data_IF_711745249260
#
_entry.id   IF_711745249260
#
_cell.length_a   1.000
_cell.length_b   1.000
_cell.length_c   1.000
_cell.angle_alpha   90.00
_cell.angle_beta   90.00
_cell.angle_gamma   90.00
#
_symmetry.space_group_name_H-M   'P 1'
#
loop_
_entity.id
_entity.type
_entity.pdbx_description
1 polymer ?
#
# COMPACT_ATOMS: atom_id res chain seq x y z
N UNK A 1 5.56 43.14 -11.68
CA UNK A 1 5.64 42.15 -12.53
C UNK A 1 6.77 41.17 -11.97
N UNK A 2 5.63 39.83 -11.65
CA UNK A 2 6.88 38.72 -11.07
C UNK A 2 6.95 37.54 -12.07
N UNK A 3 7.85 37.02 -13.06
CA UNK A 3 7.79 35.79 -13.17
C UNK A 3 7.65 34.61 -12.50
N UNK A 4 6.86 33.73 -12.41
CA UNK A 4 6.97 32.43 -11.74
C UNK A 4 7.87 31.62 -12.49
N UNK A 5 8.91 30.83 -11.99
CA UNK A 5 9.29 29.71 -12.80
C UNK A 5 8.96 28.52 -11.66
N UNK A 6 8.38 27.12 -12.55
CA UNK A 6 8.63 25.85 -11.62
C UNK A 6 9.60 25.85 -11.24
N UNK A 7 9.81 25.47 -9.86
CA UNK A 7 11.08 24.06 -9.33
C UNK A 7 11.65 25.23 -8.18
N UNK A 8 12.02 24.43 -6.91
CA UNK A 8 13.09 24.40 -5.66
C UNK A 8 11.66 25.23 -4.46
N UNK A 9 11.09 24.68 -3.58
CA UNK A 9 10.59 25.43 -1.95
C UNK A 9 12.10 25.01 -1.53
N UNK A 10 12.08 26.43 -1.20
CA UNK A 10 13.56 26.74 -0.12
C UNK A 10 12.91 28.21 0.45
N UNK A 11 12.08 28.57 1.67
CA UNK A 11 11.71 29.48 2.40
C UNK A 11 13.29 29.55 3.00
N UNK A 12 14.30 30.42 3.74
CA UNK A 12 14.66 30.44 4.45
C UNK A 12 14.20 31.51 5.19
N UNK A 13 13.39 31.14 6.93
CA UNK A 13 13.02 31.64 7.76
C UNK A 13 14.45 31.68 8.83
N UNK A 14 14.68 32.67 9.74
CA UNK A 14 15.83 33.37 10.56
C UNK A 14 15.71 32.20 11.42
N UNK A 15 17.03 31.93 12.28
CA UNK A 15 17.63 31.11 13.44
C UNK A 15 16.32 30.53 14.07
N UNK A 16 17.06 28.87 14.30
CA UNK A 16 16.22 28.39 15.17
C UNK A 16 15.06 26.88 15.03
N UNK A 17 15.42 25.83 15.05
CA UNK A 17 15.02 24.62 14.07
C UNK A 17 14.44 24.46 12.70
N UNK A 18 14.76 24.57 12.07
CA UNK A 18 14.59 23.68 10.72
C UNK A 18 13.15 22.37 11.08
N UNK A 19 11.74 23.20 10.55
CA UNK A 19 11.30 22.38 10.83
C UNK A 19 10.82 21.56 9.61
N UNK A 20 11.31 20.33 9.15
CA UNK A 20 11.69 19.73 8.14
C UNK A 20 9.78 19.42 8.17
N UNK A 21 9.74 20.17 6.90
CA UNK A 21 8.03 19.77 6.50
C UNK A 21 8.00 18.87 6.34
N UNK A 22 6.74 18.27 6.93
CA UNK A 22 6.44 16.24 6.84
C UNK A 22 6.08 15.98 5.42
N UNK A 23 7.65 15.13 5.05
CA UNK A 23 7.57 14.70 3.73
C UNK A 23 5.81 14.69 3.39
N UNK A 24 5.35 14.33 2.49
CA UNK A 24 4.24 13.71 2.23
C UNK A 24 3.83 12.06 2.69
N UNK A 25 3.05 11.82 3.28
CA UNK A 25 2.68 10.71 4.04
C UNK A 25 3.21 9.36 2.91
N UNK A 26 3.83 8.69 2.28
CA UNK A 26 3.54 7.35 1.47
C UNK A 26 3.04 6.35 2.24
N UNK A 27 2.87 5.61 1.31
CA UNK A 27 1.66 4.10 2.06
C UNK A 27 2.97 3.35 1.73
N UNK A 28 2.78 2.85 2.83
CA UNK A 28 4.04 1.37 3.75
C UNK A 28 3.49 0.06 3.95
N UNK A 29 2.27 0.31 4.01
CA UNK A 29 1.60 -0.82 4.22
C UNK A 29 -0.06 -0.87 3.79
N UNK A 30 -0.48 -2.34 3.33
CA UNK A 30 -1.50 -2.43 2.92
C UNK A 30 -1.81 -3.68 2.90
N UNK A 31 -3.05 -3.88 4.05
CA UNK A 31 -3.49 -5.65 3.85
C UNK A 31 -4.95 -5.42 3.34
N UNK A 32 -5.14 -6.14 2.15
CA UNK A 32 -6.17 -6.63 1.28
C UNK A 32 -7.11 -7.56 1.42
N UNK A 33 -8.17 -7.78 1.74
CA UNK A 33 -9.27 -8.69 0.95
C UNK A 33 -9.24 -8.74 -0.83
N UNK A 34 -9.07 -9.91 -0.98
CA UNK A 34 -9.11 -9.90 -2.33
C UNK A 34 -10.15 -11.40 -2.63
N UNK A 35 -10.93 -11.30 -3.57
CA UNK A 35 -11.60 -12.31 -4.32
C UNK A 35 -10.99 -12.58 -5.62
N UNK A 36 -10.80 -13.44 -6.11
CA UNK A 36 -10.09 -14.00 -7.23
C UNK A 36 -10.78 -15.56 -7.58
N UNK A 37 -10.84 -15.72 -9.05
CA UNK A 37 -10.90 -16.89 -9.75
C UNK A 37 -9.72 -17.81 -9.41
N UNK A 38 -10.34 -19.41 -9.45
CA UNK A 38 -8.96 -20.26 -9.22
C UNK A 38 -7.18 -20.01 -9.86
N UNK A 39 -8.10 -19.64 -11.10
CA UNK A 39 -6.52 -19.42 -11.89
C UNK A 39 -7.01 -17.35 -12.30
N UNK A 40 -5.57 -17.13 -12.15
CA UNK A 40 -4.24 -17.18 -12.14
C UNK A 40 -4.48 -17.85 -10.40
N UNK A 41 -3.22 -18.45 -10.15
CA UNK A 41 -2.61 -19.14 -8.94
C UNK A 41 -2.34 -17.85 -8.27
N UNK A 42 -2.27 -17.93 -7.06
CA UNK A 42 -1.33 -16.86 -5.61
C UNK A 42 -0.52 -16.85 -6.16
N UNK A 43 0.38 -17.81 -6.36
CA UNK A 43 1.81 -17.37 -6.53
C UNK A 43 1.91 -16.45 -7.89
N UNK A 44 1.06 -16.64 -9.11
CA UNK A 44 1.06 -15.67 -9.88
C UNK A 44 0.88 -14.15 -9.89
N UNK A 45 0.25 -14.24 -8.73
CA UNK A 45 -0.37 -12.98 -7.85
C UNK A 45 0.85 -12.63 -7.45
N UNK A 46 1.17 -13.45 -5.90
CA UNK A 46 2.71 -12.58 -5.32
C UNK A 46 4.05 -12.07 -6.42
N UNK A 47 4.03 -12.76 -7.62
CA UNK A 47 5.13 -12.53 -8.66
C UNK A 47 4.69 -10.71 -9.08
N UNK A 48 3.71 -11.04 -9.41
CA UNK A 48 3.11 -9.65 -10.03
C UNK A 48 3.12 -8.90 -9.23
N UNK A 49 2.48 -8.67 -8.13
CA UNK A 49 2.61 -7.35 -6.65
C UNK A 49 3.92 -7.33 -6.18
N UNK A 50 4.86 -8.16 -6.40
CA UNK A 50 6.31 -7.94 -5.58
C UNK A 50 7.12 -7.48 -7.02
N UNK A 51 6.93 -7.48 -7.75
CA UNK A 51 7.57 -6.39 -8.87
C UNK A 51 7.01 -5.10 -9.35
N UNK A 52 5.83 -4.61 -8.67
CA UNK A 52 5.57 -3.39 -8.28
C UNK A 52 6.81 -2.24 -7.96
N UNK A 53 6.65 -1.31 -8.81
CA UNK A 53 7.57 -0.36 -8.04
C UNK A 53 7.07 0.14 -6.58
N UNK A 54 8.42 0.28 -5.73
CA UNK A 54 8.07 0.67 -4.70
C UNK A 54 7.80 -0.69 -3.40
N UNK A 55 7.13 -1.61 -3.37
CA UNK A 55 6.83 -3.01 -3.00
C UNK A 55 8.15 -3.29 -2.58
N UNK A 56 8.84 -3.44 -1.58
CA UNK A 56 9.52 -4.56 -0.68
C UNK A 56 9.31 -5.90 -0.24
N UNK A 57 8.35 -6.30 -0.33
CA UNK A 57 7.80 -7.85 -0.02
C UNK A 57 6.24 -7.94 0.22
N UNK A 58 5.70 -8.99 -0.55
CA UNK A 58 4.12 -9.18 -0.47
C UNK A 58 4.29 -10.40 0.57
N UNK A 59 3.26 -10.62 0.96
CA UNK A 59 2.26 -11.75 1.98
C UNK A 59 1.52 -12.32 1.36
N UNK A 60 0.58 -13.60 1.08
CA UNK A 60 -0.47 -14.01 0.67
C UNK A 60 -1.02 -15.35 0.77
N UNK A 61 -2.07 -14.84 1.49
CA UNK A 61 -2.49 -16.48 2.02
C UNK A 61 -4.28 -16.65 2.11
N UNK A 62 -4.57 -17.26 1.19
CA UNK A 62 -5.78 -17.93 1.48
C UNK A 62 -6.44 -18.48 2.00
N UNK A 63 -7.64 -18.27 2.59
CA UNK A 63 -8.34 -18.21 3.63
C UNK A 63 -9.37 -19.40 3.51
N UNK A 64 -9.86 -18.89 2.65
CA UNK A 64 -11.54 -19.33 1.83
C UNK A 64 -11.51 -19.66 0.25
N UNK A 65 -12.04 -21.24 0.08
CA UNK A 65 -12.67 -21.76 -1.34
C UNK A 65 -13.72 -21.91 -1.74
N UNK A 66 -14.13 -21.19 -2.37
CA UNK A 66 -15.68 -21.49 -2.92
C UNK A 66 -15.72 -22.44 -4.34
N UNK A 67 -16.75 -22.42 -4.16
CA UNK A 67 -17.45 -23.67 -6.10
C UNK A 67 -16.39 -22.72 -7.24
N UNK A 68 -16.21 -21.08 -7.50
CA UNK A 68 -15.69 -20.80 -8.47
C UNK A 68 -15.04 -19.55 -8.41
N UNK A 69 -14.33 -19.26 -6.89
CA UNK A 69 -14.23 -18.15 -6.02
C UNK A 69 -13.56 -18.74 -4.87
N UNK A 70 -12.03 -17.53 -4.68
CA UNK A 70 -10.93 -17.89 -3.29
C UNK A 70 -11.18 -16.80 -2.93
N UNK A 71 -11.07 -16.50 -1.61
CA UNK A 71 -10.84 -15.35 -0.78
C UNK A 71 -9.52 -15.31 -0.13
N UNK A 72 -8.48 -14.52 -0.52
CA UNK A 72 -7.21 -14.06 -0.48
C UNK A 72 -6.76 -12.67 0.43
N UNK A 73 -5.98 -12.75 1.69
CA UNK A 73 -5.74 -12.18 1.97
C UNK A 73 -4.05 -11.50 1.78
N UNK A 74 -4.22 -10.37 1.29
CA UNK A 74 -2.65 -10.02 0.57
C UNK A 74 -2.03 -8.86 1.63
N UNK A 75 -1.29 -9.40 1.95
CA UNK A 75 -0.40 -7.92 2.40
C UNK A 75 0.96 -7.54 1.91
N UNK A 76 1.24 -6.23 1.57
CA UNK A 76 2.02 -5.61 0.56
C UNK A 76 2.83 -4.82 1.44
N UNK A 77 4.10 -5.07 1.92
CA UNK A 77 5.15 -3.70 2.31
C UNK A 77 6.07 -2.88 1.53
N UNK A 78 6.43 -2.21 1.55
CA UNK A 78 7.15 -1.06 0.70
C UNK A 78 7.75 0.51 1.05
N UNK A 79 8.38 1.02 0.45
CA UNK A 79 8.57 2.56 0.09
C UNK A 79 7.86 3.79 -0.84
N UNK A 80 6.55 3.89 -0.59
CA UNK A 80 5.62 3.97 -1.50
C UNK A 80 5.18 3.29 -2.45
N UNK A 81 4.16 2.29 -1.50
CA UNK A 81 3.44 1.79 -2.65
C UNK A 81 2.26 2.32 -3.20
N UNK A 82 2.26 2.33 -4.99
CA UNK A 82 1.00 3.14 -5.35
C UNK A 82 -0.11 2.38 -5.15
N UNK A 83 -0.89 2.84 -4.48
CA UNK A 83 -2.67 1.50 -4.24
C UNK A 83 -3.25 0.92 -6.28
N UNK A 84 -3.17 2.55 -6.63
CA UNK A 84 -3.78 2.34 -7.69
C UNK A 84 -3.13 1.23 -8.92
N UNK A 85 -1.93 1.24 -8.46
CA UNK A 85 -1.18 0.10 -9.32
C UNK A 85 -1.10 -1.25 -9.29
N UNK A 86 -1.54 -1.15 -7.79
CA UNK A 86 -1.68 -2.45 -7.37
C UNK A 86 -3.18 -3.12 -7.99
N UNK A 87 -4.10 -2.05 -7.45
CA UNK A 87 -5.76 -2.15 -7.91
C UNK A 87 -5.44 -2.80 -9.88
N UNK A 88 -4.55 -2.31 -9.76
CA UNK A 88 -4.90 -2.39 -11.36
C UNK A 88 -4.12 -3.60 -12.02
N UNK A 89 -3.03 -4.09 -11.82
CA UNK A 89 -2.25 -5.62 -11.47
C UNK A 89 -3.38 -6.69 -10.99
N UNK A 90 -4.37 -6.45 -9.73
CA UNK A 90 -4.83 -6.99 -9.56
C UNK A 90 -6.08 -7.42 -10.36
N UNK A 91 -6.74 -6.42 -10.87
CA UNK A 91 -8.10 -6.56 -11.79
C UNK A 91 -7.59 -6.98 -13.30
N UNK A 92 -6.43 -7.03 -13.63
CA UNK A 92 -5.51 -7.33 -14.87
C UNK A 92 -5.81 -9.02 -14.56
N UNK A 93 -5.39 -9.49 -13.70
CA UNK A 93 -5.25 -10.82 -13.40
C UNK A 93 -6.27 -11.41 -12.89
N UNK A 94 -7.69 -10.80 -12.96
CA UNK A 94 -9.24 -11.08 -12.31
C UNK A 94 -9.72 -10.82 -10.77
N UNK A 95 -8.68 -10.60 -10.40
CA UNK A 95 -8.72 -10.36 -8.69
C UNK A 95 -9.35 -8.89 -8.81
N UNK A 96 -10.27 -8.94 -7.41
CA UNK A 96 -11.20 -7.92 -7.29
C UNK A 96 -10.63 -7.18 -5.52
N UNK A 97 -10.42 -6.04 -5.35
CA UNK A 97 -10.45 -5.89 -4.00
C UNK A 97 -11.61 -5.48 -3.26
N UNK A 98 -12.16 -6.43 -2.58
CA UNK A 98 -13.19 -6.58 -1.46
C UNK A 98 -13.42 -5.50 -0.53
N UNK A 99 -12.09 -5.36 -0.24
CA UNK A 99 -11.77 -4.56 1.20
C UNK A 99 -10.66 -4.07 1.61
N UNK A 100 -10.12 -3.07 2.09
CA UNK A 100 -8.68 -2.75 2.58
C UNK A 100 -8.77 -2.76 3.65
N UNK A 101 -8.54 -3.89 4.25
CA UNK A 101 -8.57 -4.25 5.81
C UNK A 101 -7.43 -3.27 7.06
N UNK A 102 -5.91 -3.30 6.14
CA UNK A 102 -5.27 -2.59 7.10
C UNK A 102 -4.54 -1.04 6.04
N UNK A 103 -4.55 -0.35 6.26
CA UNK A 103 -2.99 0.86 5.69
C UNK A 103 -2.13 1.19 6.62
N UNK A 104 -0.98 1.07 6.65
CA UNK A 104 -0.15 1.90 6.73
C UNK A 104 0.60 2.97 6.31
N UNK A 105 1.07 4.33 6.61
CA UNK A 105 1.40 5.04 6.22
C UNK A 105 2.42 5.92 6.81
N UNK A 106 3.14 7.20 6.10
CA UNK A 106 3.86 7.79 6.60
C UNK A 106 5.94 7.33 6.85
N UNK A 107 6.71 7.88 7.60
CA UNK A 107 7.80 7.48 7.50
C UNK A 107 8.56 6.37 8.41
N UNK A 108 7.46 5.75 9.15
CA UNK A 108 7.27 4.67 10.44
C UNK A 108 6.32 3.78 10.42
N UNK A 109 6.29 2.41 10.23
CA UNK A 109 5.62 1.73 10.66
C UNK A 109 4.70 1.39 11.44
N UNK A 110 3.33 2.03 11.75
CA UNK A 110 2.60 1.96 12.91
C UNK A 110 1.84 0.91 13.69
N UNK A 111 2.30 -0.26 14.20
CA UNK A 111 1.73 -1.91 14.46
C UNK A 111 0.20 -1.05 15.06
N UNK A 112 -0.43 -1.90 14.97
CA UNK A 112 -1.92 -1.98 16.15
C UNK A 112 -1.66 -1.98 17.52
N UNK A 113 -2.23 -1.30 18.45
CA UNK A 113 -1.97 -1.82 19.76
C UNK A 113 -3.14 -1.99 20.54
N UNK A 114 -3.04 -3.07 20.93
CA UNK A 114 -4.30 -3.53 21.91
C UNK A 114 -4.50 -2.84 22.92
N UNK A 115 -5.45 -1.82 22.63
CA UNK A 115 -6.18 -1.15 24.16
C UNK A 115 -7.20 -2.11 25.24
N UNK A 116 -6.97 -1.98 26.05
CA UNK A 116 -8.23 -2.10 27.24
C UNK A 116 -9.74 -2.57 26.49
N UNK A 117 -9.96 -1.22 25.23
CA UNK A 117 -10.94 -1.07 25.07
C UNK A 117 -11.96 -2.37 24.21
N UNK A 118 -10.78 -2.73 23.44
CA UNK A 118 -11.09 -3.94 22.76
C UNK A 118 -11.57 -5.27 22.76
N UNK A 119 -11.18 -5.66 24.28
CA UNK A 119 -12.30 -6.86 24.88
C UNK A 119 -13.19 -7.05 25.18
#
# INVERSE_FOLDING_TARGET
MVFYTQDDSVKKVGRGRELKTPTPATIRRLVLDVLKPHQPSILDLAQALGSLEGVLGVNLSLYEVDQETENVRITIEGNSIDYTAVERTLNELGAVVHSIDEVAAGTKLVEVVETLQDR
#
